data_IF_335136450833
#
_entry.id   IF_335136450833
#
_cell.length_a   1.000
_cell.length_b   1.000
_cell.length_c   1.000
_cell.angle_alpha   90.00
_cell.angle_beta   90.00
_cell.angle_gamma   90.00
#
_symmetry.space_group_name_H-M   'P 1'
#
loop_
_entity.id
_entity.type
_entity.pdbx_description
1 polymer ?
#
# COMPACT_ATOMS: atom_id res chain seq x y z
N UNK A 1 9.12 9.06 17.58
CA UNK A 1 8.95 7.54 16.54
C UNK A 1 7.23 7.52 16.97
N UNK A 2 6.39 6.88 16.25
CA UNK A 2 4.83 6.55 16.71
C UNK A 2 5.33 5.28 16.58
N UNK A 3 5.79 4.18 17.60
CA UNK A 3 5.85 3.14 18.02
C UNK A 3 4.41 2.44 18.38
N UNK A 4 3.50 2.33 16.83
CA UNK A 4 2.58 2.13 16.94
C UNK A 4 1.51 1.60 17.87
N UNK A 5 1.47 2.65 18.86
CA UNK A 5 0.56 2.88 19.98
C UNK A 5 -1.36 2.48 19.37
N UNK A 6 -1.26 2.45 18.25
CA UNK A 6 -2.83 2.22 17.89
C UNK A 6 -3.46 1.04 17.92
N UNK A 7 -2.84 0.13 18.36
CA UNK A 7 -3.74 -0.93 18.87
C UNK A 7 -5.57 -0.88 18.89
N UNK A 8 -6.35 -1.07 17.72
CA UNK A 8 -7.67 -0.96 17.81
C UNK A 8 -7.71 -2.29 17.73
N UNK A 9 -8.95 -2.91 17.68
CA UNK A 9 -9.51 -4.54 17.72
C UNK A 9 -9.88 -4.33 16.49
N UNK A 10 -9.22 -5.44 15.20
CA UNK A 10 -10.04 -4.52 14.31
C UNK A 10 -11.61 -4.90 13.81
N UNK A 11 -12.34 -4.36 13.34
CA UNK A 11 -13.81 -4.35 13.36
C UNK A 11 -14.21 -3.06 14.29
N UNK A 12 -13.68 -2.78 14.81
CA UNK A 12 -13.53 -1.41 15.87
C UNK A 12 -13.77 -0.12 14.88
N UNK A 13 -14.50 0.94 15.02
CA UNK A 13 -14.95 1.95 14.45
C UNK A 13 -13.62 2.57 14.33
N UNK A 14 -12.21 3.05 15.40
CA UNK A 14 -11.53 3.83 15.00
C UNK A 14 -10.57 2.81 14.48
N UNK A 15 -10.25 1.56 14.43
CA UNK A 15 -9.51 0.68 13.55
C UNK A 15 -9.89 0.97 11.59
N UNK A 16 -11.77 0.83 11.56
CA UNK A 16 -12.07 0.88 10.41
C UNK A 16 -11.60 2.48 9.89
N UNK A 17 -11.44 3.68 10.68
CA UNK A 17 -10.95 4.83 9.64
C UNK A 17 -9.77 4.78 9.96
N UNK A 18 -9.05 4.13 9.92
CA UNK A 18 -7.04 4.02 10.86
C UNK A 18 -7.42 3.64 9.06
N UNK A 19 -7.97 2.33 8.78
CA UNK A 19 -7.86 1.47 7.42
C UNK A 19 -8.50 2.25 6.30
N UNK A 20 -9.32 3.29 6.38
CA UNK A 20 -9.83 4.23 5.55
C UNK A 20 -8.38 5.10 5.22
N UNK A 21 -8.23 6.19 6.17
CA UNK A 21 -7.20 7.05 6.12
C UNK A 21 -5.97 6.15 5.48
N UNK A 22 -5.60 5.24 5.83
CA UNK A 22 -4.48 4.48 5.53
C UNK A 22 -4.11 4.22 4.19
N UNK A 23 -5.32 3.86 3.52
CA UNK A 23 -5.79 3.14 2.53
C UNK A 23 -5.83 4.49 0.93
N UNK A 24 -6.50 5.14 1.53
CA UNK A 24 -7.01 6.25 0.47
C UNK A 24 -6.94 7.96 0.69
N UNK A 25 -6.57 8.56 2.02
CA UNK A 25 -6.31 9.66 2.20
C UNK A 25 -4.85 10.06 1.62
N UNK A 26 -3.88 9.72 1.45
CA UNK A 26 -2.76 9.53 0.30
C UNK A 26 -3.06 10.23 -1.08
N UNK A 27 -3.63 9.21 -1.56
CA UNK A 27 -4.37 9.04 -2.55
C UNK A 27 -4.87 10.34 -3.33
N UNK A 28 -5.77 10.82 -2.36
CA UNK A 28 -6.55 12.09 -2.31
C UNK A 28 -5.79 13.22 -2.04
N UNK A 29 -4.60 13.44 -2.59
CA UNK A 29 -3.56 14.40 -1.79
C UNK A 29 -3.10 14.48 -0.21
N UNK A 30 -3.33 14.12 0.45
CA UNK A 30 -2.86 13.98 1.82
C UNK A 30 -4.27 14.45 2.79
N UNK A 31 -4.90 14.77 2.31
CA UNK A 31 -6.63 15.42 2.75
C UNK A 31 -7.63 15.39 2.46
N UNK A 32 -8.51 15.21 3.39
CA UNK A 32 -9.95 14.81 3.49
C UNK A 32 -11.15 15.48 4.16
N UNK A 33 -12.44 16.05 4.00
CA UNK A 33 -12.95 16.61 4.53
C UNK A 33 -13.86 15.71 5.72
N UNK A 34 -14.13 16.23 6.73
CA UNK A 34 -15.05 15.26 8.11
C UNK A 34 -16.23 14.75 7.48
N UNK A 35 -17.10 15.54 6.41
CA UNK A 35 -17.93 14.96 6.20
C UNK A 35 -17.85 14.01 5.30
N UNK A 36 -17.13 13.29 4.47
CA UNK A 36 -16.85 12.74 3.55
C UNK A 36 -16.29 11.66 4.21
N UNK A 37 -15.32 11.81 5.31
CA UNK A 37 -14.88 10.62 6.23
C UNK A 37 -16.17 10.10 6.67
N UNK A 38 -16.99 10.79 7.32
CA UNK A 38 -18.37 10.17 8.01
C UNK A 38 -18.86 9.33 7.08
N UNK A 39 -19.13 9.52 5.67
CA UNK A 39 -20.36 9.32 4.67
C UNK A 39 -19.82 7.44 4.19
N UNK A 40 -17.88 7.82 4.19
CA UNK A 40 -17.14 7.03 3.88
C UNK A 40 -17.79 5.79 4.95
N UNK A 41 -17.22 6.18 6.44
CA UNK A 41 -18.14 5.45 7.46
C UNK A 41 -19.45 4.84 7.57
N UNK A 42 -20.05 5.46 7.01
CA UNK A 42 -21.79 5.38 6.79
C UNK A 42 -21.56 4.25 5.91
N UNK A 43 -21.02 3.84 4.81
CA UNK A 43 -20.52 2.86 4.30
C UNK A 43 -20.24 1.45 4.86
N UNK A 44 -19.96 1.90 5.85
CA UNK A 44 -18.94 0.79 6.78
C UNK A 44 -20.11 -0.18 7.48
N UNK A 45 -21.56 1.17 8.15
CA UNK A 45 -22.03 0.81 8.75
C UNK A 45 -22.10 1.33 9.79
N UNK A 46 -20.99 2.26 9.91
CA UNK A 46 -21.17 3.28 11.19
C UNK A 46 -21.95 4.41 11.56
N UNK A 47 -22.44 4.74 12.02
CA UNK A 47 -23.37 5.67 12.77
C UNK A 47 -22.88 6.79 12.71
N UNK A 48 -23.39 8.29 12.17
CA UNK A 48 -22.16 9.87 12.00
C UNK A 48 -21.82 10.29 13.47
N UNK A 49 -22.50 10.22 14.67
CA UNK A 49 -21.81 9.94 15.75
C UNK A 49 -20.15 9.21 16.28
N UNK A 50 -20.42 8.07 15.85
CA UNK A 50 -19.28 6.98 15.85
C UNK A 50 -18.26 7.41 15.12
N UNK A 51 -18.39 7.57 13.88
CA UNK A 51 -17.60 7.76 12.89
C UNK A 51 -16.79 9.31 13.40
N UNK A 52 -17.47 10.72 14.16
CA UNK A 52 -16.93 11.99 14.43
C UNK A 52 -16.22 11.71 15.65
N UNK A 53 -16.83 10.51 16.80
CA UNK A 53 -16.02 10.28 17.77
C UNK A 53 -14.52 9.48 17.44
N UNK A 54 -14.51 8.44 16.57
CA UNK A 54 -13.76 7.81 15.76
C UNK A 54 -12.30 9.03 15.02
N UNK A 55 -12.67 9.82 14.55
CA UNK A 55 -12.01 10.60 13.91
C UNK A 55 -11.14 11.79 14.67
N UNK A 56 -12.12 11.77 15.82
CA UNK A 56 -11.35 12.50 17.34
C UNK A 56 -10.09 11.95 18.09
N UNK A 57 -10.48 10.27 18.01
CA UNK A 57 -9.29 9.48 18.81
C UNK A 57 -8.37 9.09 17.74
N UNK A 58 -8.45 9.18 16.61
CA UNK A 58 -7.25 9.22 15.50
C UNK A 58 -6.80 10.61 15.44
N UNK A 59 -7.32 11.89 15.50
CA UNK A 59 -6.51 12.89 15.96
C UNK A 59 -5.30 13.20 17.25
N UNK A 60 -6.29 12.27 17.79
CA UNK A 60 -5.70 12.66 19.35
C UNK A 60 -4.46 11.62 19.62
N UNK A 61 -3.89 10.77 18.58
CA UNK A 61 -2.67 9.85 18.05
C UNK A 61 -2.17 10.33 17.17
N UNK A 62 -2.28 11.46 16.48
CA UNK A 62 -1.32 12.09 15.38
C UNK A 62 -1.19 11.89 14.42
N UNK A 63 -2.63 10.97 13.64
CA UNK A 63 -2.89 10.49 12.14
C UNK A 63 -3.26 11.60 11.71
N UNK A 64 -4.02 12.39 12.45
CA UNK A 64 -4.82 13.30 11.15
C UNK A 64 -4.14 14.42 11.88
N UNK A 65 -3.94 16.06 11.43
CA UNK A 65 -4.34 17.09 11.93
C UNK A 65 -5.35 17.96 11.35
N UNK A 66 -6.42 19.34 11.98
CA UNK A 66 -7.13 19.85 11.47
C UNK A 66 -6.88 20.40 9.84
N UNK A 67 -7.30 20.91 8.99
CA UNK A 67 -7.30 21.29 7.86
C UNK A 67 -8.75 21.98 7.27
N UNK A 68 -8.49 23.42 6.77
CA UNK A 68 -9.21 23.86 6.09
C UNK A 68 -8.86 23.43 4.39
N UNK A 69 -10.06 23.06 3.68
CA UNK A 69 -9.64 22.22 2.25
C UNK A 69 -9.90 23.39 1.43
N UNK A 70 -8.93 23.54 -0.24
CA UNK A 70 -9.20 24.51 -0.82
C UNK A 70 -10.35 24.66 -1.07
N UNK A 71 -11.72 24.18 -1.35
CA UNK A 71 -13.37 24.29 -1.44
C UNK A 71 -13.81 25.13 -0.31
N UNK A 72 -12.92 25.16 1.20
CA UNK A 72 -13.40 25.95 2.55
C UNK A 72 -14.11 25.17 3.38
N UNK A 73 -14.37 23.93 3.02
CA UNK A 73 -15.05 22.36 3.63
C UNK A 73 -13.68 22.84 4.97
N UNK A 74 -14.34 22.29 6.22
CA UNK A 74 -13.65 21.92 7.76
C UNK A 74 -13.12 20.04 7.39
N UNK A 75 -11.88 19.61 7.53
CA UNK A 75 -11.09 19.01 7.12
C UNK A 75 -9.82 18.25 7.42
N UNK A 76 -9.59 17.18 7.29
CA UNK A 76 -8.28 16.49 7.60
C UNK A 76 -7.04 16.48 7.12
N UNK A 77 -6.12 16.93 7.43
CA UNK A 77 -5.07 16.35 6.48
C UNK A 77 -3.45 15.03 7.59
N UNK A 78 -3.32 14.41 6.91
CA UNK A 78 -2.19 13.31 7.27
C UNK A 78 -1.11 14.32 8.15
N UNK A 79 -1.15 13.53 9.50
CA UNK A 79 0.42 14.30 9.80
C UNK A 79 1.32 13.98 9.15
N UNK A 80 2.26 15.79 9.52
CA UNK A 80 3.75 14.59 8.38
C UNK A 80 4.44 14.19 8.98
N UNK A 81 4.37 13.65 10.24
CA UNK A 81 5.45 12.46 10.37
C UNK A 81 4.14 11.00 10.35
N UNK A 82 2.95 10.94 10.11
CA UNK A 82 2.36 10.18 9.85
C UNK A 82 2.65 9.17 8.58
N UNK A 83 3.26 9.94 7.80
CA UNK A 83 3.69 9.34 6.05
C UNK A 83 4.90 7.99 6.07
N UNK A 84 6.04 8.36 7.09
CA UNK A 84 6.65 7.04 7.31
C UNK A 84 6.15 6.13 7.83
N UNK A 85 5.09 6.06 8.84
CA UNK A 85 4.98 5.19 9.66
C UNK A 85 3.45 4.39 8.83
N UNK A 86 2.70 5.36 7.70
CA UNK A 86 2.01 4.35 7.04
C UNK A 86 2.78 3.93 5.68
N UNK A 87 3.56 4.30 5.22
CA UNK A 87 4.92 3.68 4.30
C UNK A 87 5.18 2.47 5.04
N UNK A 88 5.58 2.51 5.78
CA UNK A 88 6.23 1.26 6.88
C UNK A 88 4.75 -0.14 7.19
N UNK A 89 3.70 0.63 7.38
CA UNK A 89 2.36 -0.23 7.48
C UNK A 89 2.39 -0.84 5.89
N UNK A 90 2.35 0.06 4.87
CA UNK A 90 2.27 -0.55 3.16
C UNK A 90 2.95 -2.02 3.25
N UNK A 91 4.27 -1.72 3.33
CA UNK A 91 5.23 -3.09 2.69
C UNK A 91 4.62 -4.04 3.39
N UNK A 92 4.37 -4.08 5.02
CA UNK A 92 3.99 -4.76 5.98
C UNK A 92 2.88 -5.49 5.32
N UNK A 93 1.54 -4.84 5.29
CA UNK A 93 0.22 -5.00 4.60
C UNK A 93 0.17 -5.89 3.60
N UNK A 94 0.73 -5.23 2.53
CA UNK A 94 1.02 -5.49 0.98
C UNK A 94 2.16 -6.22 0.50
N UNK A 95 3.08 -6.17 1.04
CA UNK A 95 4.07 -6.71 0.73
C UNK A 95 4.69 -8.38 1.20
N UNK A 96 3.55 -8.99 2.01
CA UNK A 96 3.75 -9.96 2.48
C UNK A 96 4.28 -10.89 1.82
N UNK A 97 5.75 -11.15 2.70
CA UNK A 97 7.06 -12.40 1.65
C UNK A 97 6.98 -12.98 2.50
N UNK A 98 7.01 -14.75 1.90
CA UNK A 98 7.36 -15.91 2.44
C UNK A 98 9.12 -16.06 2.36
N UNK A 99 9.70 -16.20 3.39
CA UNK A 99 10.97 -16.47 3.12
C UNK A 99 11.28 -17.46 2.30
N UNK A 100 12.55 -17.41 1.38
CA UNK A 100 12.81 -18.59 0.81
C UNK A 100 13.63 -19.09 1.81
N UNK A 101 13.95 -20.63 0.64
CA UNK A 101 15.45 -21.36 2.02
C UNK A 101 16.55 -20.86 1.68
N UNK A 102 17.16 -20.00 0.81
CA UNK A 102 17.99 -19.24 0.56
C UNK A 102 18.58 -17.98 1.19
N UNK A 103 17.18 -17.07 1.63
CA UNK A 103 17.22 -15.90 2.09
C UNK A 103 17.89 -15.88 3.15
N UNK A 104 18.57 -14.66 3.54
CA UNK A 104 19.37 -14.57 5.18
C UNK A 104 18.16 -14.98 6.45
N UNK A 105 18.58 -15.41 7.45
CA UNK A 105 17.90 -14.53 8.61
C UNK A 105 18.60 -13.38 9.21
N UNK A 106 18.40 -12.98 10.10
CA UNK A 106 18.45 -12.19 11.38
C UNK A 106 18.65 -12.29 12.94
N UNK A 107 19.61 -12.49 12.98
CA UNK A 107 19.51 -12.50 14.30
C UNK A 107 19.97 -11.97 15.29
N UNK A 108 19.66 -11.09 16.39
CA UNK A 108 19.72 -10.68 17.61
C UNK A 108 20.17 -10.87 18.73
N UNK A 109 21.54 -10.77 18.75
CA UNK A 109 22.12 -11.03 20.24
C UNK A 109 22.13 -9.90 21.13
N UNK A 110 21.72 -9.98 22.56
CA UNK A 110 21.67 -8.72 22.72
C UNK A 110 22.08 -8.85 24.26
N UNK A 111 22.80 -7.93 25.06
CA UNK A 111 23.41 -7.98 26.67
C UNK A 111 22.68 -7.09 27.26
N UNK A 112 21.75 -6.64 28.10
CA UNK A 112 21.45 -6.03 28.68
C UNK A 112 21.71 -5.95 30.72
N UNK A 113 22.17 -5.20 31.49
CA UNK A 113 22.35 -4.97 32.64
C UNK A 113 21.21 -4.59 33.22
N UNK A 114 21.27 -5.48 34.79
CA UNK A 114 19.71 -5.29 35.53
C UNK A 114 18.87 -3.74 35.50
N UNK A 115 20.27 -2.94 35.71
CA UNK A 115 19.26 -1.56 36.00
C UNK A 115 18.89 -0.78 34.57
N UNK A 116 19.02 -1.83 33.55
CA UNK A 116 18.42 -1.37 31.92
C UNK A 116 17.28 -2.37 32.03
N UNK A 117 16.59 -3.40 32.90
CA UNK A 117 15.50 -4.06 32.72
C UNK A 117 14.28 -3.85 31.67
N UNK A 118 13.95 -2.06 32.46
CA UNK A 118 12.84 -1.99 31.93
C UNK A 118 13.11 -1.66 29.70
N UNK A 119 14.08 -1.15 29.42
CA UNK A 119 14.41 -1.30 27.72
C UNK A 119 14.39 -2.77 27.47
N UNK A 120 14.88 -3.61 28.26
CA UNK A 120 15.39 -4.93 27.84
C UNK A 120 13.45 -5.43 27.85
N UNK A 121 12.63 -5.40 28.72
CA UNK A 121 10.88 -5.42 28.38
C UNK A 121 10.64 -5.02 26.91
N UNK A 122 10.99 -3.84 27.28
CA UNK A 122 10.45 -3.10 25.78
C UNK A 122 11.25 -3.76 24.17
N UNK A 123 12.43 -4.12 24.22
CA UNK A 123 13.01 -4.54 23.54
C UNK A 123 12.51 -5.78 22.93
N UNK A 124 11.73 -7.02 24.12
CA UNK A 124 11.32 -8.25 24.00
C UNK A 124 10.12 -8.04 23.32
N UNK A 125 9.26 -6.91 23.74
CA UNK A 125 8.01 -6.57 23.41
C UNK A 125 7.80 -6.23 22.27
N UNK A 126 8.71 -5.47 21.32
CA UNK A 126 8.99 -4.96 19.80
C UNK A 126 9.41 -5.64 19.06
N UNK A 127 10.18 -6.44 19.40
CA UNK A 127 11.02 -7.90 18.65
C UNK A 127 9.89 -8.74 18.50
N UNK A 128 9.33 -9.17 19.11
CA UNK A 128 7.59 -9.99 19.30
C UNK A 128 6.73 -9.52 18.86
N UNK A 129 6.93 -8.20 18.32
CA UNK A 129 5.82 -7.41 17.52
C UNK A 129 5.85 -7.28 16.37
N UNK A 130 7.12 -7.26 15.73
CA UNK A 130 7.53 -7.47 14.31
C UNK A 130 7.30 -9.16 13.92
N UNK A 131 7.54 -10.14 14.59
CA UNK A 131 7.46 -11.39 14.31
C UNK A 131 8.60 -12.17 14.72
N UNK A 132 9.44 -11.44 15.31
CA UNK A 132 10.65 -12.08 16.07
C UNK A 132 10.42 -13.42 16.94
N UNK A 133 11.08 -14.65 16.35
CA UNK A 133 11.04 -15.69 17.90
C UNK A 133 12.02 -15.42 18.57
N UNK A 134 11.96 -16.10 19.97
CA UNK A 134 12.48 -16.00 21.08
C UNK A 134 13.78 -17.54 21.14
N UNK A 135 14.76 -17.25 20.65
CA UNK A 135 15.67 -18.42 20.57
C UNK A 135 16.22 -19.15 22.08
N UNK A 136 16.71 -17.84 22.74
CA UNK A 136 17.04 -18.15 24.23
C UNK A 136 17.17 -16.75 24.57
N UNK A 137 17.03 -16.43 25.68
CA UNK A 137 17.53 -14.89 26.64
C UNK A 137 18.29 -14.65 25.89
N UNK A 138 17.99 -12.99 25.86
CA UNK A 138 18.97 -12.51 24.80
C UNK A 138 19.29 -13.26 23.51
N UNK A 139 19.04 -13.77 22.90
CA UNK A 139 18.58 -14.22 21.50
C UNK A 139 17.56 -14.15 20.93
N UNK A 140 17.21 -13.56 19.67
CA UNK A 140 16.15 -13.62 19.07
C UNK A 140 16.22 -13.79 17.65
N UNK A 141 15.46 -14.20 16.53
CA UNK A 141 15.96 -15.04 15.15
C UNK A 141 14.50 -13.96 14.22
N UNK A 142 14.87 -13.82 13.04
CA UNK A 142 14.04 -13.11 12.07
C UNK A 142 14.14 -13.24 11.40
N UNK A 143 13.11 -13.77 9.97
CA UNK A 143 13.70 -13.71 8.70
C UNK A 143 14.08 -12.39 8.11
N UNK A 144 15.53 -12.38 7.26
CA UNK A 144 16.44 -11.20 7.38
C UNK A 144 15.92 -10.22 6.50
N UNK A 145 14.80 -10.41 5.85
CA UNK A 145 14.30 -9.24 5.40
C UNK A 145 13.30 -8.11 6.09
N UNK A 146 13.59 -8.38 7.87
CA UNK A 146 13.33 -7.66 8.50
C UNK A 146 14.77 -6.79 9.52
N UNK A 147 15.55 -7.03 8.91
CA UNK A 147 16.86 -6.59 9.42
C UNK A 147 16.91 -4.74 9.85
N UNK A 148 16.06 -4.33 8.61
CA UNK A 148 15.99 -2.71 8.88
C UNK A 148 15.03 -2.44 9.98
N UNK A 149 14.05 -3.41 10.31
CA UNK A 149 12.66 -2.98 11.36
C UNK A 149 13.64 -3.30 12.19
N UNK A 150 14.54 -4.33 12.60
CA UNK A 150 15.15 -4.66 13.68
C UNK A 150 15.96 -3.19 14.04
N UNK A 151 16.86 -2.55 13.23
CA UNK A 151 17.82 -1.60 13.43
C UNK A 151 17.39 -0.62 14.01
N UNK A 152 15.92 0.16 13.87
CA UNK A 152 14.92 0.95 14.11
C UNK A 152 14.53 0.89 15.60
N UNK A 153 14.37 -0.54 15.89
CA UNK A 153 13.52 -0.80 17.05
C UNK A 153 14.97 -0.49 18.13
N UNK A 154 16.10 -0.91 17.57
CA UNK A 154 17.27 -0.85 18.15
C UNK A 154 17.89 0.53 18.67
N UNK A 155 17.74 1.19 17.56
CA UNK A 155 18.34 2.96 17.94
C UNK A 155 17.13 3.33 18.33
N UNK A 156 15.51 3.21 18.35
CA UNK A 156 14.37 4.01 18.91
C UNK A 156 14.66 3.55 20.53
N UNK A 157 14.82 2.46 20.80
CA UNK A 157 15.09 2.25 22.13
C UNK A 157 16.59 2.40 23.03
N UNK A 158 17.13 3.16 21.91
CA UNK A 158 18.41 3.76 22.10
C UNK A 158 19.66 2.50 23.07
N UNK A 159 19.53 1.05 22.95
CA UNK A 159 19.85 0.22 23.03
C UNK A 159 21.16 -0.52 22.06
N UNK A 160 21.48 0.10 20.86
CA UNK A 160 21.76 -0.16 20.03
C UNK A 160 23.36 -1.03 19.95
N UNK A 161 24.06 -0.22 21.07
CA UNK A 161 25.06 -0.60 21.62
C UNK A 161 25.26 -2.25 22.45
N UNK A 162 24.29 -1.88 22.61
CA UNK A 162 24.04 -3.73 24.07
C UNK A 162 23.90 -4.55 23.04
N UNK A 163 23.38 -4.65 21.99
CA UNK A 163 22.46 -5.54 20.79
C UNK A 163 24.08 -5.77 19.80
N UNK A 164 24.12 -6.86 19.26
CA UNK A 164 24.95 -7.48 17.38
C UNK A 164 23.53 -8.08 16.89
N UNK A 165 23.40 -7.73 15.77
CA UNK A 165 23.01 -7.82 14.67
C UNK A 165 23.14 -9.14 13.51
N UNK A 166 23.14 -9.67 13.21
CA UNK A 166 24.06 -11.16 12.66
C UNK A 166 22.74 -11.38 11.52
N UNK A 167 23.93 -11.11 10.11
CA UNK A 167 22.83 -11.58 8.85
C UNK A 167 23.22 -13.08 8.88
N UNK A 168 22.84 -14.31 8.73
CA UNK A 168 23.49 -15.75 8.92
C UNK A 168 22.44 -16.06 7.90
N UNK A 169 23.42 -18.07 7.35
CA UNK A 169 22.27 -18.98 6.76
C UNK A 169 21.27 -19.38 7.73
N UNK A 170 20.91 -20.70 7.42
CA UNK A 170 19.92 -21.57 8.00
C UNK A 170 20.49 -21.49 9.27
N UNK A 171 19.26 -21.76 10.49
CA UNK A 171 19.99 -22.09 11.82
C UNK A 171 19.51 -23.30 11.74
N UNK A 172 21.01 -23.94 12.24
CA UNK A 172 21.56 -25.53 12.86
C UNK A 172 20.45 -26.10 14.00
N UNK A 173 19.67 -26.75 13.86
CA UNK A 173 18.89 -27.40 15.36
C UNK A 173 19.34 -28.62 15.48
N UNK A 174 18.64 -29.32 16.65
CA UNK A 174 19.04 -30.24 17.32
C UNK A 174 17.24 -31.04 16.54
N UNK A 175 17.20 -31.84 15.94
CA UNK A 175 16.11 -32.20 15.06
C UNK A 175 15.14 -31.35 13.99
N UNK A 176 14.01 -31.41 13.60
CA UNK A 176 13.69 -30.44 12.69
C UNK A 176 13.65 -29.26 12.53
N UNK A 177 13.60 -28.47 12.05
CA UNK A 177 13.39 -27.22 12.17
C UNK A 177 12.09 -26.35 12.30
N UNK A 178 10.95 -27.35 11.62
CA UNK A 178 9.20 -26.87 12.54
C UNK A 178 9.57 -27.12 14.47
N UNK A 179 10.26 -28.47 14.56
CA UNK A 179 9.96 -28.22 16.12
C UNK A 179 10.71 -27.26 16.59
N UNK A 180 12.06 -26.99 16.16
CA UNK A 180 12.63 -25.36 16.91
C UNK A 180 11.56 -24.25 16.64
N UNK A 181 11.09 -24.12 15.33
CA UNK A 181 10.05 -22.92 15.06
C UNK A 181 8.60 -22.60 16.06
N UNK A 182 8.48 -23.79 16.15
CA UNK A 182 7.13 -24.19 17.42
C UNK A 182 7.67 -24.07 18.50
N UNK A 183 9.24 -23.67 19.43
CA UNK A 183 9.23 -23.00 20.59
C UNK A 183 9.43 -21.88 20.43
N UNK A 184 10.36 -21.28 19.20
CA UNK A 184 10.63 -19.91 18.81
C UNK A 184 9.36 -18.79 18.98
N UNK A 185 8.54 -19.63 18.06
CA UNK A 185 7.43 -18.60 17.38
C UNK A 185 6.25 -19.05 18.44
N UNK A 186 5.03 -18.25 18.76
CA UNK A 186 3.34 -18.75 19.14
C UNK A 186 3.12 -19.20 18.19
N UNK A 187 3.34 -20.17 17.15
CA UNK A 187 2.51 -20.73 15.74
C UNK A 187 0.91 -20.55 15.93
N UNK A 188 0.69 -20.99 17.23
CA UNK A 188 -0.71 -21.24 17.35
C UNK A 188 -1.55 -20.32 17.25
N UNK A 189 -1.10 -19.07 17.91
CA UNK A 189 -1.67 -17.54 17.96
C UNK A 189 -1.47 -17.12 16.29
N UNK A 190 -0.59 -16.96 15.43
CA UNK A 190 -0.33 -16.79 14.22
C UNK A 190 -1.41 -17.47 13.21
N UNK A 191 -1.41 -18.84 13.47
CA UNK A 191 -2.23 -20.06 12.80
C UNK A 191 -4.00 -19.28 13.06
N UNK A 192 -4.08 -19.04 14.62
CA UNK A 192 -5.80 -18.88 14.51
C UNK A 192 -5.98 -17.05 14.08
N UNK A 193 -5.20 -16.70 13.75
CA UNK A 193 -5.37 -15.03 13.38
C UNK A 193 -5.55 -15.40 11.44
N UNK A 194 -4.63 -16.79 11.19
CA UNK A 194 -4.88 -16.68 9.94
C UNK A 194 -6.60 -17.40 9.36
N UNK A 195 -7.22 -18.38 10.11
CA UNK A 195 -8.19 -18.96 10.27
C UNK A 195 -8.96 -18.06 10.89
N UNK A 196 -9.14 -17.07 11.60
CA UNK A 196 -10.28 -15.76 12.18
C UNK A 196 -10.39 -15.04 10.23
N UNK A 197 -9.15 -14.91 9.63
CA UNK A 197 -9.27 -13.68 8.48
C UNK A 197 -10.23 -15.13 7.24
N UNK A 198 -9.36 -15.91 7.07
CA UNK A 198 -10.26 -17.09 6.37
C UNK A 198 -12.18 -17.34 6.62
N UNK A 199 -12.24 -17.58 7.69
CA UNK A 199 -13.67 -17.95 8.25
C UNK A 199 -14.61 -16.61 7.81
N UNK A 200 -13.77 -15.61 8.18
CA UNK A 200 -14.74 -14.02 7.67
C UNK A 200 -14.75 -13.79 6.50
N UNK A 201 -13.69 -14.33 5.34
CA UNK A 201 -13.31 -13.84 4.21
C UNK A 201 -14.09 -14.59 2.66
N UNK A 202 -13.68 -15.83 3.17
CA UNK A 202 -13.68 -17.34 2.61
C UNK A 202 -15.08 -17.53 2.12
N UNK A 203 -16.22 -16.88 1.52
CA UNK A 203 -17.38 -17.17 1.56
C UNK A 203 -17.64 -18.36 0.50
N UNK A 204 -16.85 -19.25 0.47
CA UNK A 204 -16.71 -20.25 -0.43
C UNK A 204 -18.13 -21.40 0.16
N UNK A 205 -18.97 -20.84 0.87
CA UNK A 205 -20.06 -21.80 1.78
C UNK A 205 -21.66 -21.56 2.10
N UNK A 206 -21.72 -19.94 1.38
CA UNK A 206 -22.66 -18.79 2.23
C UNK A 206 -23.75 -18.98 0.74
N UNK A 207 -24.73 -20.38 0.58
CA UNK A 207 -25.86 -20.47 -0.07
C UNK A 207 -25.78 -19.52 -1.10
N UNK A 208 -25.62 -19.45 -2.22
CA UNK A 208 -26.52 -18.80 -3.74
C UNK A 208 -24.86 -18.94 -4.73
N UNK A 209 -25.39 -19.67 -5.61
CA UNK A 209 -23.97 -19.03 -6.66
C UNK A 209 -23.64 -17.66 -6.58
N UNK A 210 -22.23 -17.08 -6.98
CA UNK A 210 -21.84 -15.33 -7.22
C UNK A 210 -23.11 -14.87 -8.06
N UNK A 211 -24.35 -14.42 -7.78
CA UNK A 211 -24.75 -13.27 -8.55
C UNK A 211 -23.82 -12.34 -9.10
N UNK A 212 -23.60 -12.56 -10.34
CA UNK A 212 -22.96 -11.26 -11.34
C UNK A 212 -23.63 -10.37 -11.34
N UNK A 213 -23.94 -10.20 -10.16
CA UNK A 213 -24.21 -8.80 -9.80
C UNK A 213 -22.41 -8.49 -10.07
N UNK A 214 -22.06 -7.13 -10.17
CA UNK A 214 -20.49 -6.64 -10.12
C UNK A 214 -21.28 -5.79 -8.74
N UNK A 215 -20.44 -6.16 -7.41
CA UNK A 215 -20.32 -5.16 -6.12
C UNK A 215 -20.85 -3.95 -6.61
N UNK A 216 -21.69 -3.22 -5.85
CA UNK A 216 -22.42 -1.97 -6.08
C UNK A 216 -20.67 -1.58 -5.41
N UNK A 217 -19.65 -0.16 -6.23
CA UNK A 217 -18.96 0.77 -5.60
C UNK A 217 -18.56 0.57 -4.26
N UNK A 218 -20.02 0.78 -3.62
CA UNK A 218 -19.53 1.08 -2.11
C UNK A 218 -19.57 -0.95 -1.34
N UNK A 219 -20.35 -1.31 -1.90
CA UNK A 219 -19.99 -2.44 -1.39
C UNK A 219 -18.76 -3.31 -1.83
N UNK A 220 -18.48 -3.29 -2.58
CA UNK A 220 -17.02 -3.35 -3.10
C UNK A 220 -15.77 -2.95 -1.59
N UNK A 221 -16.38 -1.30 -1.42
CA UNK A 221 -15.24 -0.29 -0.20
C UNK A 221 -15.75 -1.30 0.44
N UNK A 222 -16.44 -1.62 1.11
CA UNK A 222 -17.19 -2.41 2.31
C UNK A 222 -16.47 -2.97 2.81
N UNK A 223 -16.49 -4.08 1.71
CA UNK A 223 -15.61 -5.70 2.18
C UNK A 223 -14.83 -5.02 1.97
N UNK A 224 -14.01 -4.49 1.41
CA UNK A 224 -12.83 -4.16 1.08
C UNK A 224 -11.42 -4.05 2.21
N UNK A 225 -12.78 -2.18 2.28
CA UNK A 225 -11.90 -2.17 3.67
C UNK A 225 -11.83 -3.27 5.42
N UNK A 226 -13.23 -3.97 5.05
CA UNK A 226 -13.22 -5.17 6.09
C UNK A 226 -11.89 -6.05 6.20
N UNK A 227 -11.54 -6.34 4.89
CA UNK A 227 -10.63 -7.15 4.71
C UNK A 227 -9.63 -7.04 5.02
N UNK A 228 -9.11 -5.34 4.38
CA UNK A 228 -7.42 -4.77 5.30
C UNK A 228 -8.05 -5.02 6.38
N UNK A 229 -8.98 -4.23 7.18
CA UNK A 229 -8.89 -4.43 8.70
C UNK A 229 -8.80 -5.36 9.16
N UNK A 230 -8.96 -6.40 9.33
CA UNK A 230 -8.71 -7.80 9.80
C UNK A 230 -7.59 -8.52 9.43
N UNK A 231 -6.94 -7.93 8.34
CA UNK A 231 -5.66 -8.71 7.82
C UNK A 231 -4.52 -7.86 8.06
N UNK A 232 -4.57 -6.56 8.41
CA UNK A 232 -3.23 -5.69 8.95
C UNK A 232 -2.88 -6.30 10.03
N UNK A 233 -3.59 -6.56 10.90
CA UNK A 233 -2.49 -7.67 12.30
C UNK A 233 -1.63 -9.08 12.14
N UNK A 234 -2.34 -9.82 10.80
CA UNK A 234 -1.24 -10.86 10.29
C UNK A 234 -0.25 -10.59 10.30
N UNK A 235 0.40 -9.77 9.57
CA UNK A 235 1.47 -9.37 8.59
C UNK A 235 2.37 -9.15 9.96
N UNK A 236 1.90 -8.46 10.81
CA UNK A 236 3.46 -8.13 11.89
C UNK A 236 3.15 -9.30 12.97
N UNK A 237 2.44 -10.11 13.13
CA UNK A 237 2.47 -11.54 14.04
C UNK A 237 3.42 -12.69 13.34
N UNK A 238 2.72 -12.75 12.52
CA UNK A 238 3.53 -13.72 10.43
C UNK A 238 4.68 -13.26 10.25
N UNK A 239 5.95 -13.84 10.45
CA UNK A 239 7.46 -12.80 9.82
C UNK A 239 7.55 -13.98 8.33
N UNK A 240 6.68 -14.93 7.93
CA UNK A 240 6.96 -15.20 6.54
C UNK A 240 7.52 -16.58 7.13
N UNK A 241 7.69 -17.34 7.64
CA UNK A 241 8.37 -18.87 7.88
C UNK A 241 8.63 -19.42 6.38
N UNK A 242 10.00 -20.12 6.33
CA UNK A 242 9.78 -20.87 5.37
C UNK A 242 8.98 -22.15 5.77
N UNK A 243 8.40 -22.68 4.32
CA UNK A 243 7.18 -24.06 4.85
C UNK A 243 7.77 -25.34 5.52
N UNK A 244 8.97 -25.50 5.66
CA UNK A 244 10.08 -26.24 6.15
C UNK A 244 9.98 -26.03 7.69
N UNK A 245 9.56 -24.76 8.20
CA UNK A 245 9.15 -24.57 9.54
C UNK A 245 8.19 -24.42 10.37
N UNK A 246 6.59 -24.65 9.11
CA UNK A 246 5.42 -24.90 9.89
C UNK A 246 4.95 -25.96 9.57
N UNK A 247 3.92 -26.40 10.29
CA UNK A 247 2.82 -27.46 10.48
C UNK A 247 2.37 -27.69 9.09
N UNK A 248 2.20 -28.92 8.70
CA UNK A 248 1.71 -29.39 7.30
C UNK A 248 0.23 -28.58 7.11
N UNK A 249 -0.85 -29.02 8.02
CA UNK A 249 -2.05 -27.67 8.18
C UNK A 249 -2.46 -26.26 8.24
N UNK A 250 -0.71 -25.79 7.81
CA UNK A 250 -0.50 -24.36 7.90
C UNK A 250 -1.47 -23.56 6.92
N UNK A 251 -2.18 -22.22 7.47
CA UNK A 251 -3.63 -21.82 6.86
C UNK A 251 -2.92 -20.36 6.44
N UNK A 252 -1.64 -20.32 6.65
CA UNK A 252 -1.24 -18.96 5.90
C UNK A 252 -0.90 -18.72 4.34
N UNK A 253 -0.76 -20.31 3.99
CA UNK A 253 -0.65 -19.76 2.04
C UNK A 253 -2.47 -19.63 1.60
N UNK A 254 -3.24 -20.26 2.16
CA UNK A 254 -4.37 -20.19 2.27
C UNK A 254 -5.27 -18.63 2.44
N UNK A 255 -4.54 -17.62 3.67
CA UNK A 255 -5.53 -17.05 3.86
C UNK A 255 -4.33 -15.35 3.14
N UNK A 256 -3.27 -16.02 2.91
CA UNK A 256 -2.45 -14.99 1.89
C UNK A 256 -2.80 -14.98 0.54
N UNK A 257 -3.29 -16.10 -0.01
CA UNK A 257 -4.22 -16.05 -1.56
C UNK A 257 -5.20 -15.77 -1.72
N UNK A 258 -6.46 -15.15 -0.45
CA UNK A 258 -7.92 -15.26 -0.51
C UNK A 258 -7.44 -13.50 -0.11
N UNK A 259 -6.57 -12.86 0.89
CA UNK A 259 -6.35 -11.81 0.89
C UNK A 259 -5.68 -11.18 -0.68
N UNK A 260 -4.68 -11.78 -1.51
CA UNK A 260 -4.73 -11.51 -3.44
C UNK A 260 -5.81 -11.42 -3.69
N UNK A 261 -6.15 -12.02 -3.98
CA UNK A 261 -7.92 -12.53 -4.70
C UNK A 261 -9.15 -11.50 -4.53
N UNK A 262 -9.13 -11.05 -3.24
CA UNK A 262 -10.16 -9.74 -2.51
C UNK A 262 -9.23 -8.38 -3.01
N UNK A 263 -7.76 -8.07 -3.39
CA UNK A 263 -7.28 -7.04 -3.56
C UNK A 263 -7.79 -6.93 -4.91
N UNK A 264 -7.42 -7.61 -5.68
CA UNK A 264 -7.22 -7.82 -7.39
C UNK A 264 -9.05 -7.63 -7.54
N UNK A 265 -10.27 -8.48 -6.77
CA UNK A 265 -11.04 -8.46 -7.37
C UNK A 265 -11.95 -6.84 -7.13
N UNK A 266 -11.32 -6.46 -5.54
CA UNK A 266 -12.02 -5.52 -4.97
C UNK A 266 -11.53 -3.54 -5.27
N UNK A 267 -10.51 -3.63 -4.97
CA UNK A 267 -9.64 -2.46 -4.55
C UNK A 267 -10.02 -1.20 -5.49
N UNK A 268 -10.15 -1.71 -7.02
CA UNK A 268 -10.56 -0.20 -8.40
C UNK A 268 -11.92 0.13 -8.23
N UNK A 269 -12.77 -0.70 -7.51
CA UNK A 269 -14.43 -0.52 -7.31
C UNK A 269 -14.39 0.19 -5.83
N UNK A 270 -13.53 0.09 -4.75
CA UNK A 270 -13.80 0.42 -3.59
C UNK A 270 -12.86 1.78 -3.78
N UNK A 271 -12.11 2.05 -4.62
CA UNK A 271 -11.41 3.72 -4.82
C UNK A 271 -11.97 4.52 -5.32
N UNK A 272 -13.21 3.78 -6.84
CA UNK A 272 -13.88 4.34 -6.73
C UNK A 272 -15.14 5.12 -6.61
N UNK A 273 -15.62 4.16 -5.96
CA UNK A 273 -16.44 4.62 -4.95
C UNK A 273 -15.88 6.04 -3.83
N UNK A 274 -14.47 5.40 -3.43
CA UNK A 274 -13.87 6.85 -2.64
C UNK A 274 -14.02 8.06 -3.49
N UNK A 275 -13.38 7.79 -4.47
CA UNK A 275 -13.47 9.00 -5.59
C UNK A 275 -14.97 9.77 -5.57
N UNK A 276 -16.05 8.89 -6.12
CA UNK A 276 -16.89 9.45 -5.89
C UNK A 276 -17.85 10.19 -4.75
N UNK A 277 -17.67 9.74 -3.52
CA UNK A 277 -17.89 10.02 -2.42
C UNK A 277 -17.22 11.79 -1.87
N UNK A 278 -15.87 11.87 -2.52
CA UNK A 278 -15.36 13.07 -2.05
C UNK A 278 -14.95 13.95 -3.47
N UNK A 279 -15.71 13.50 -4.20
CA UNK A 279 -15.75 14.46 -5.93
C UNK A 279 -17.43 14.88 -5.90
N UNK A 280 -17.97 14.17 -5.33
CA UNK A 280 -19.00 14.58 -5.42
C UNK A 280 -19.90 16.04 -4.37
N UNK A 281 -19.03 16.53 -3.85
CA UNK A 281 -19.61 17.92 -2.86
C UNK A 281 -18.54 19.07 -3.51
N UNK A 282 -17.66 18.39 -4.58
CA UNK A 282 -16.81 19.50 -5.18
C UNK A 282 -17.42 20.14 -6.70
N UNK A 283 -18.61 19.32 -6.72
CA UNK A 283 -19.31 19.53 -8.13
C UNK A 283 -20.49 20.61 -8.26
N UNK A 284 -20.69 21.32 -6.82
CA UNK A 284 -21.42 22.73 -6.70
C UNK A 284 -20.37 23.96 -7.27
N UNK A 285 -19.72 24.21 -7.96
CA UNK A 285 -18.88 25.06 -8.58
C UNK A 285 -17.75 24.61 -9.63
N UNK A 286 -18.88 24.72 -10.75
CA UNK A 286 -18.01 24.76 -12.23
C UNK A 286 -17.32 23.77 -12.91
N UNK A 287 -17.37 23.12 -13.77
CA UNK A 287 -16.45 22.67 -15.10
C UNK A 287 -15.24 21.81 -15.30
N UNK A 288 -16.02 20.84 -15.56
CA UNK A 288 -15.52 19.89 -16.38
C UNK A 288 -15.08 19.35 -17.88
N UNK A 289 -14.50 21.00 -18.06
CA UNK A 289 -14.14 20.85 -19.15
C UNK A 289 -12.25 21.39 -19.27
N UNK A 290 -11.44 21.69 -18.56
CA UNK A 290 -10.27 22.80 -18.43
C UNK A 290 -9.06 21.95 -18.68
N UNK A 291 -8.93 21.05 -18.00
CA UNK A 291 -8.14 19.82 -17.78
C UNK A 291 -6.91 20.26 -18.91
N UNK A 292 -7.51 19.27 -19.80
CA UNK A 292 -6.25 19.07 -21.44
C UNK A 292 -6.29 20.38 -21.91
N UNK A 293 -6.57 21.53 -21.69
CA UNK A 293 -6.58 23.19 -22.03
C UNK A 293 -4.85 23.39 -20.97
N UNK A 294 -4.58 22.85 -20.00
CA UNK A 294 -3.54 23.26 -19.03
C UNK A 294 -2.37 22.50 -19.45
N UNK A 295 -2.21 21.55 -20.50
CA UNK A 295 -1.04 20.89 -20.05
C UNK A 295 -0.18 21.09 -21.52
N UNK A 296 1.21 20.96 -21.04
CA UNK A 296 2.03 21.32 -21.79
C UNK A 296 1.95 20.74 -23.33
N UNK A 297 2.55 21.51 -24.27
CA UNK A 297 2.21 21.34 -25.73
C UNK A 297 2.28 19.43 -26.23
N UNK A 298 3.75 19.70 -25.96
CA UNK A 298 3.83 17.76 -26.47
C UNK A 298 3.17 16.77 -25.66
N UNK A 299 2.77 17.22 -23.95
CA UNK A 299 2.30 16.18 -23.20
C UNK A 299 0.67 16.16 -23.85
N UNK A 300 0.02 17.20 -24.41
CA UNK A 300 -1.33 17.52 -25.05
C UNK A 300 -0.83 16.63 -26.11
N UNK A 301 -0.01 16.62 -27.16
CA UNK A 301 0.34 16.11 -28.28
C UNK A 301 0.42 14.50 -28.31
N UNK A 302 1.01 14.03 -26.92
CA UNK A 302 0.94 12.62 -26.50
C UNK A 302 -0.22 12.31 -26.56
N UNK A 303 -1.31 12.71 -25.35
CA UNK A 303 -3.26 12.44 -25.61
C UNK A 303 -3.93 12.35 -26.52
N UNK A 304 -3.56 13.54 -27.26
CA UNK A 304 -4.60 13.72 -28.40
C UNK A 304 -4.40 12.60 -29.30
N UNK A 305 -2.68 12.46 -29.76
CA UNK A 305 -2.39 11.47 -30.82
C UNK A 305 -2.78 10.15 -30.55
N UNK A 306 -2.55 9.64 -29.23
CA UNK A 306 -2.69 8.36 -28.77
C UNK A 306 -4.19 8.17 -28.99
N UNK A 307 -4.87 9.23 -28.52
CA UNK A 307 -6.70 8.71 -28.33
C UNK A 307 -7.25 8.72 -30.25
N UNK A 308 -6.41 9.62 -30.92
CA UNK A 308 -7.21 9.49 -32.12
C UNK A 308 -5.73 8.34 -32.93
N UNK A 309 -5.04 7.69 -32.48
CA UNK A 309 -4.19 6.48 -33.23
C UNK A 309 -3.75 7.25 -34.24
N UNK A 310 -3.07 8.08 -34.32
CA UNK A 310 -1.71 9.15 -34.98
C UNK A 310 -0.81 8.92 -34.88
N UNK A 311 0.36 7.81 -34.83
CA UNK A 311 1.50 7.23 -34.72
C UNK A 311 2.29 8.38 -35.04
N UNK A 312 1.89 9.30 -36.48
CA UNK A 312 3.12 10.22 -37.03
C UNK A 312 2.82 11.69 -35.65
N UNK A 313 1.77 11.62 -35.77
CA UNK A 313 1.35 13.19 -34.20
C UNK A 313 2.28 12.65 -33.18
N UNK A 314 2.14 11.24 -32.72
CA UNK A 314 2.61 11.12 -31.63
C UNK A 314 3.91 11.28 -31.52
N UNK A 315 4.78 11.28 -32.39
CA UNK A 315 6.16 11.29 -32.45
C UNK A 315 6.96 12.39 -32.43
N UNK A 316 5.59 13.67 -32.71
CA UNK A 316 5.94 15.10 -32.77
C UNK A 316 6.07 15.43 -31.66
N UNK A 317 5.55 14.66 -30.44
CA UNK A 317 5.72 14.99 -28.78
C UNK A 317 7.08 14.52 -28.69
N UNK A 318 7.87 13.91 -29.00
CA UNK A 318 9.04 13.58 -28.52
C UNK A 318 10.27 14.18 -29.30
N UNK A 319 11.21 14.63 -28.35
CA UNK A 319 12.59 14.78 -28.54
C UNK A 319 13.29 13.62 -29.86
N UNK A 320 14.27 13.70 -30.36
CA UNK A 320 14.76 12.86 -31.57
C UNK A 320 15.85 11.76 -30.71
N UNK A 321 15.98 11.87 -29.39
CA UNK A 321 16.88 11.17 -28.43
C UNK A 321 16.02 10.50 -27.36
N UNK A 322 14.68 11.23 -27.38
CA UNK A 322 13.80 10.48 -25.81
C UNK A 322 13.88 9.82 -25.77
N UNK A 323 13.89 9.20 -24.36
CA UNK A 323 14.02 7.80 -23.81
C UNK A 323 12.34 7.80 -23.31
N UNK A 324 11.64 6.15 -23.94
CA UNK A 324 10.40 5.99 -22.99
C UNK A 324 10.88 4.47 -22.19
N UNK A 325 10.56 4.11 -20.95
CA UNK A 325 10.24 3.25 -19.70
C UNK A 325 9.47 2.95 -19.63
N UNK A 326 8.62 1.67 -20.33
CA UNK A 326 7.42 0.80 -19.60
C UNK A 326 7.67 -0.28 -18.91
N UNK A 327 7.04 -0.28 -17.59
CA UNK A 327 7.71 -1.49 -17.12
C UNK A 327 9.11 -1.64 -16.99
N UNK A 328 10.01 -1.04 -16.84
CA UNK A 328 11.67 -1.50 -17.33
C UNK A 328 12.00 -1.71 -18.87
N UNK A 329 10.88 -2.00 -19.68
CA UNK A 329 11.72 -1.72 -20.90
C UNK A 329 11.97 -0.93 -21.36
N UNK A 330 12.99 -0.02 -22.00
CA UNK A 330 13.48 1.28 -22.62
C UNK A 330 13.32 0.80 -24.12
N UNK A 331 13.03 2.09 -24.40
CA UNK A 331 13.33 2.39 -26.00
C UNK A 331 13.89 3.65 -26.20
N UNK A 332 14.71 4.06 -27.21
CA UNK A 332 15.10 4.87 -27.38
C UNK A 332 15.32 5.54 -28.93
N UNK A 333 14.92 6.81 -28.70
CA UNK A 333 14.63 7.55 -30.02
C UNK A 333 13.13 6.98 -31.04
N UNK A 334 12.90 8.48 -31.69
CA UNK A 334 12.02 8.14 -32.16
C UNK A 334 11.40 6.63 -33.06
N UNK A 335 12.52 6.37 -33.44
CA UNK A 335 12.13 4.72 -34.25
C UNK A 335 11.68 3.80 -33.80
N UNK A 336 12.54 3.59 -32.04
CA UNK A 336 12.04 2.63 -31.09
C UNK A 336 10.86 3.09 -30.66
N UNK A 337 10.40 4.14 -30.05
CA UNK A 337 9.05 4.99 -29.75
C UNK A 337 8.07 4.32 -30.71
N UNK A 338 7.90 4.90 -32.05
CA UNK A 338 7.40 4.10 -32.88
C UNK A 338 6.89 2.66 -33.18
N UNK A 339 7.95 2.11 -32.43
CA UNK A 339 7.50 0.47 -32.67
C UNK A 339 6.75 0.17 -31.52
N UNK A 340 7.67 0.45 -30.06
CA UNK A 340 6.46 0.70 -28.88
C UNK A 340 4.97 0.82 -29.29
N UNK A 341 4.72 2.45 -29.78
CA UNK A 341 3.30 2.38 -29.81
C UNK A 341 2.59 1.76 -30.69
N UNK A 342 3.10 1.17 -31.34
CA UNK A 342 2.56 0.62 -32.87
C UNK A 342 2.10 -0.88 -32.06
N UNK A 343 2.93 -1.40 -30.65
CA UNK A 343 2.94 -2.60 -30.25
C UNK A 343 2.22 -2.95 -28.84
N UNK A 344 2.31 -1.82 -28.00
CA UNK A 344 1.99 -1.34 -26.61
C UNK A 344 0.93 -0.18 -26.36
N UNK A 345 0.70 0.77 -27.25
CA UNK A 345 -0.33 1.62 -26.53
C UNK A 345 -1.11 2.13 -28.29
N UNK A 346 -1.02 2.87 -29.51
CA UNK A 346 -1.80 2.95 -29.93
C UNK A 346 -2.40 1.52 -30.79
N UNK A 347 -1.39 0.47 -31.34
CA UNK A 347 -1.43 -0.87 -31.44
C UNK A 347 -2.63 -1.71 -30.80
N UNK A 348 -2.89 -1.27 -29.26
CA UNK A 348 -3.86 -1.55 -28.45
C UNK A 348 -4.85 -1.05 -28.36
N UNK A 349 -5.17 0.11 -29.41
CA UNK A 349 -6.55 0.99 -29.35
C UNK A 349 -6.60 1.56 -27.43
N UNK A 350 -5.03 2.15 -27.40
CA UNK A 350 -5.15 2.92 -26.28
C UNK A 350 -6.07 4.31 -25.93
N UNK A 351 -6.53 4.51 -25.27
CA UNK A 351 -7.86 5.78 -24.76
C UNK A 351 -7.15 6.19 -23.22
N UNK A 352 -6.41 7.93 -23.30
CA UNK A 352 -6.18 8.44 -22.31
C UNK A 352 -6.60 9.22 -21.83
N UNK A 353 -7.83 9.00 -20.37
CA UNK A 353 -8.23 10.16 -19.98
C UNK A 353 -7.45 10.84 -18.33
N UNK A 354 -7.27 12.02 -18.95
CA UNK A 354 -6.11 12.89 -18.16
C UNK A 354 -7.10 13.69 -16.68
N UNK A 355 -6.53 12.86 -15.72
CA UNK A 355 -7.24 12.98 -14.75
C UNK A 355 -6.52 14.34 -13.61
N UNK A 356 -5.14 14.90 -13.90
CA UNK A 356 -4.22 15.69 -13.69
C UNK A 356 -3.32 15.83 -13.93
N UNK A 357 -2.34 17.37 -13.21
CA UNK A 357 -1.01 17.50 -13.54
C UNK A 357 -0.60 17.57 -12.54
N UNK A 358 0.65 17.41 -12.61
CA UNK A 358 1.24 17.88 -10.65
C UNK A 358 2.90 17.96 -11.35
N UNK A 359 3.73 18.88 -10.41
CA UNK A 359 4.98 19.54 -10.72
C UNK A 359 5.54 17.83 -10.08
N UNK A 360 6.88 17.81 -10.59
CA UNK A 360 7.88 16.30 -11.08
C UNK A 360 8.90 16.97 -10.16
N UNK A 361 9.75 15.75 -10.01
CA UNK A 361 11.01 16.07 -8.74
C UNK A 361 11.79 17.36 -8.96
N UNK A 362 11.75 17.70 -10.43
CA UNK A 362 12.48 18.70 -11.61
C UNK A 362 12.11 20.02 -11.84
N UNK A 363 12.30 21.16 -11.91
CA UNK A 363 11.81 22.17 -12.86
C UNK A 363 10.63 21.67 -14.43
N UNK A 364 11.74 20.91 -15.03
CA UNK A 364 11.19 20.54 -16.01
C UNK A 364 10.84 19.28 -16.20
N UNK A 365 10.12 18.44 -14.53
CA UNK A 365 9.03 17.08 -14.49
C UNK A 365 8.11 17.32 -14.21
N UNK A 366 7.15 16.78 -15.25
CA UNK A 366 6.12 16.38 -14.56
C UNK A 366 5.19 15.56 -14.45
N UNK A 367 4.34 15.19 -13.55
CA UNK A 367 3.80 13.86 -13.38
C UNK A 367 2.33 13.94 -14.00
N UNK A 368 1.83 12.84 -15.33
CA UNK A 368 0.42 13.39 -15.85
C UNK A 368 -0.39 12.07 -15.10
N UNK A 369 -1.12 12.31 -14.18
CA UNK A 369 -2.39 11.64 -13.65
C UNK A 369 -3.45 11.03 -15.15
N UNK A 370 -3.69 9.99 -15.08
CA UNK A 370 -4.25 9.80 -16.55
C UNK A 370 -4.99 7.88 -16.45
N UNK A 371 -6.45 7.95 -16.58
CA UNK A 371 -7.48 6.93 -16.79
C UNK A 371 -6.54 6.20 -18.16
N UNK A 372 -5.99 5.25 -18.69
CA UNK A 372 -5.82 4.08 -19.80
C UNK A 372 -7.25 3.25 -20.00
N UNK A 373 -7.43 3.22 -21.00
CA UNK A 373 -8.53 1.95 -21.50
C UNK A 373 -7.84 1.78 -23.08
N UNK A 374 -8.10 0.36 -23.17
CA UNK A 374 -8.07 -0.06 -24.88
C UNK A 374 -7.98 -2.02 -24.78
N UNK A 375 -7.14 -2.75 -25.62
CA UNK A 375 -6.70 -4.24 -25.77
C UNK A 375 -5.81 -4.40 -24.76
N UNK A 376 -4.73 -3.73 -24.27
CA UNK A 376 -3.97 -3.66 -23.35
C UNK A 376 -4.18 -3.34 -21.89
N UNK A 377 -3.45 -2.50 -20.95
CA UNK A 377 -3.50 -2.27 -20.04
C UNK A 377 -4.38 -1.38 -19.88
N UNK A 378 -5.95 -0.96 -18.91
CA UNK A 378 -7.15 -0.38 -18.65
C UNK A 378 -6.43 -0.48 -17.34
N UNK A 379 -6.85 0.99 -16.74
CA UNK A 379 -6.71 1.14 -15.31
C UNK A 379 -5.95 2.61 -15.04
N UNK A 380 -5.61 3.34 -14.22
CA UNK A 380 -5.11 4.37 -13.54
C UNK A 380 -3.63 3.85 -13.37
N UNK A 381 -3.48 5.33 -14.28
CA UNK A 381 -1.57 5.40 -14.30
C UNK A 381 -1.16 6.48 -14.08
N UNK A 382 0.10 6.69 -13.71
CA UNK A 382 1.03 8.02 -13.80
C UNK A 382 1.99 8.47 -14.60
N UNK A 383 2.07 9.02 -15.47
CA UNK A 383 3.22 8.99 -16.57
C UNK A 383 4.43 9.57 -16.23
N UNK A 384 5.55 9.88 -15.78
CA UNK A 384 6.59 10.75 -15.40
C UNK A 384 7.11 11.35 -16.95
N UNK A 385 6.92 12.56 -17.33
CA UNK A 385 7.03 13.32 -18.15
C UNK A 385 8.37 14.26 -18.08
N UNK A 386 9.46 14.40 -18.58
CA UNK A 386 10.88 15.27 -18.70
C UNK A 386 10.55 15.80 -19.66
N UNK A 387 10.67 17.46 -20.11
CA UNK A 387 10.64 17.97 -21.11
C UNK A 387 11.68 18.49 -21.07
N UNK A 388 12.48 18.51 -22.51
CA UNK A 388 13.67 19.63 -22.80
C UNK A 388 13.30 20.40 -23.99
N UNK A 389 13.20 21.63 -23.85
CA UNK A 389 12.88 22.78 -25.68
C UNK A 389 11.19 22.57 -25.76
N UNK A 390 10.42 22.17 -24.74
CA UNK A 390 8.76 22.02 -25.43
C UNK A 390 8.67 20.89 -25.74
N UNK A 391 9.53 19.96 -25.74
CA UNK A 391 9.25 18.32 -26.22
C UNK A 391 9.51 17.22 -24.96
N UNK A 392 8.79 15.95 -24.98
CA UNK A 392 9.39 14.79 -24.32
C UNK A 392 10.54 14.56 -24.30
N UNK A 393 11.31 14.43 -23.51
CA UNK A 393 12.96 14.23 -23.80
C UNK A 393 12.79 12.87 -22.64
N UNK A 394 11.78 12.32 -21.91
CA UNK A 394 11.82 11.21 -21.05
C UNK A 394 10.20 11.42 -20.96
N UNK A 395 9.59 9.73 -21.28
CA UNK A 395 8.33 9.73 -20.50
C UNK A 395 8.93 8.03 -19.46
N UNK A 396 8.12 7.88 -18.28
CA UNK A 396 8.30 6.89 -17.63
C UNK A 396 6.83 6.49 -17.60
N UNK A 397 6.26 5.06 -17.57
CA UNK A 397 5.11 4.25 -17.49
C UNK A 397 5.21 3.41 -16.70
N UNK A 398 4.76 3.76 -14.99
CA UNK A 398 4.38 3.34 -14.02
C UNK A 398 3.52 1.77 -13.97
#
# INVERSE_FOLDING_TARGET
>A
MILDDLDSRPGSTTSLLRTVVGLYVRDLGGAVAVADLVDLLGALGVPPAGARSAVSRVKAKGLLVPETLDDGRAGYRLAPDAGPMLARGDRRIFGYRQQGDDDPWCLVSYSLPEERRDARHQLRRHLAWIGAGSVADGLWITPGHLVDEVEEILVALEVRDAATVFLAGAPRVAGSFADAAARWWDLDRVAALHRTFLARHDNAGADGAPSARADEPRDAFARWVRAVDDWRPIPYADPGLPSVALPADWPGTASVALFGRLGHGLADAASHHVRVVVGHRGEHSEGMSDVTHDLPAAVRTLVEATNAGDTARFLTAFTEDAILDDGGRRFRGRTELASWDRTDSIGKRSHFEVSGLRPGATPDEVLLDLTVSGDGYNGPGTFTVRLRDGLIASLVIS
#
